data_IF_285239690480
#
_entry.id   IF_285239690480
#
_cell.length_a   1.000
_cell.length_b   1.000
_cell.length_c   1.000
_cell.angle_alpha   90.00
_cell.angle_beta   90.00
_cell.angle_gamma   90.00
#
_symmetry.space_group_name_H-M   'P 1'
#
loop_
_entity.id
_entity.type
_entity.pdbx_description
1 polymer ?
#
# COMPACT_ATOMS: atom_id res chain seq x y z
N UNK A 1 -19.78 37.62 -10.33
CA UNK A 1 -19.05 36.56 -11.20
C UNK A 1 -19.42 35.20 -10.40
N UNK A 2 -19.95 34.53 -11.15
CA UNK A 2 -20.29 33.20 -10.34
C UNK A 2 -19.12 32.08 -10.47
N UNK A 3 -18.30 31.51 -9.65
CA UNK A 3 -17.40 30.48 -10.31
C UNK A 3 -17.84 28.74 -10.34
N UNK A 4 -17.80 28.47 -11.73
CA UNK A 4 -18.29 27.44 -12.34
C UNK A 4 -17.85 26.59 -11.57
N UNK A 5 -18.71 25.59 -10.93
CA UNK A 5 -18.73 24.15 -10.07
C UNK A 5 -17.76 23.04 -11.17
N UNK A 6 -16.66 22.82 -10.54
CA UNK A 6 -15.95 21.75 -10.53
C UNK A 6 -16.33 20.74 -10.71
N UNK A 7 -17.19 19.97 -11.89
CA UNK A 7 -17.26 18.42 -12.29
C UNK A 7 -16.83 17.64 -10.91
N UNK A 8 -17.16 16.65 -10.42
CA UNK A 8 -16.95 15.64 -9.64
C UNK A 8 -15.92 14.93 -10.45
N UNK A 9 -14.61 14.69 -10.26
CA UNK A 9 -13.39 13.72 -10.51
C UNK A 9 -14.17 11.81 -10.97
N UNK A 10 -13.77 11.90 -12.54
CA UNK A 10 -14.63 10.90 -13.01
C UNK A 10 -13.11 9.60 -12.18
N UNK A 11 -14.08 8.99 -11.26
CA UNK A 11 -13.06 7.52 -10.82
C UNK A 11 -12.86 6.76 -12.21
N UNK A 12 -11.85 6.14 -12.92
CA UNK A 12 -11.23 5.30 -13.54
C UNK A 12 -11.16 3.93 -12.86
N UNK A 13 -12.48 3.10 -13.74
CA UNK A 13 -12.50 1.52 -12.97
C UNK A 13 -11.25 0.79 -13.23
N UNK A 14 -11.30 -0.26 -12.12
CA UNK A 14 -9.80 -1.01 -11.94
C UNK A 14 -10.11 -2.39 -13.18
N UNK A 15 -8.80 -2.02 -13.95
CA UNK A 15 -8.66 -3.20 -15.53
C UNK A 15 -8.44 -2.02 -16.85
N UNK A 16 -8.69 -2.88 -17.66
CA UNK A 16 -8.74 -2.62 -19.14
C UNK A 16 -10.00 -1.62 -19.56
N UNK A 17 -9.75 -0.53 -20.38
CA UNK A 17 -11.23 0.04 -21.32
C UNK A 17 -12.17 -1.00 -21.57
N UNK A 18 -12.86 -1.15 -21.50
CA UNK A 18 -14.41 -2.26 -21.48
C UNK A 18 -15.74 -1.33 -22.11
N UNK A 19 -16.35 -2.24 -23.32
CA UNK A 19 -17.93 -1.51 -23.81
C UNK A 19 -18.70 -0.94 -22.39
N UNK A 20 -18.68 -1.69 -21.08
CA UNK A 20 -19.47 -1.22 -20.25
C UNK A 20 -18.95 0.33 -19.23
N UNK A 21 -17.49 1.02 -19.91
CA UNK A 21 -17.33 2.13 -19.47
C UNK A 21 -17.96 3.07 -20.09
N UNK A 22 -18.39 4.32 -19.07
CA UNK A 22 -18.85 5.56 -19.28
C UNK A 22 -17.86 6.19 -20.60
N UNK A 23 -18.42 7.16 -21.56
CA UNK A 23 -17.56 8.43 -22.26
C UNK A 23 -16.66 8.94 -21.54
N UNK A 24 -16.78 9.52 -20.09
CA UNK A 24 -16.07 10.29 -19.47
C UNK A 24 -14.97 9.04 -18.99
N UNK A 25 -15.37 8.03 -18.64
CA UNK A 25 -14.10 7.24 -18.38
C UNK A 25 -13.00 6.68 -19.44
N UNK A 26 -13.72 6.73 -20.31
CA UNK A 26 -13.23 6.11 -21.23
C UNK A 26 -11.70 7.72 -21.88
N UNK A 27 -12.33 8.61 -21.74
CA UNK A 27 -11.82 9.79 -22.03
C UNK A 27 -10.84 10.28 -21.00
N UNK A 28 -10.95 10.18 -19.68
CA UNK A 28 -10.02 10.06 -18.18
C UNK A 28 -9.07 9.05 -18.62
N UNK A 29 -9.10 7.78 -18.89
CA UNK A 29 -8.07 7.16 -19.30
C UNK A 29 -6.96 7.35 -20.31
N UNK A 30 -7.92 7.68 -21.42
CA UNK A 30 -7.11 8.30 -22.64
C UNK A 30 -6.26 9.44 -22.27
N UNK A 31 -6.46 10.27 -21.39
CA UNK A 31 -6.00 11.86 -20.94
C UNK A 31 -4.66 11.15 -19.83
N UNK A 32 -5.01 10.02 -19.24
CA UNK A 32 -3.53 9.53 -18.26
C UNK A 32 -2.79 8.68 -18.88
N UNK A 33 -2.92 8.21 -20.20
CA UNK A 33 -2.16 7.74 -21.04
C UNK A 33 -1.71 7.87 -22.72
N UNK A 34 -2.10 9.41 -22.11
CA UNK A 34 -1.46 10.90 -23.41
C UNK A 34 -1.95 10.46 -24.47
N UNK A 35 -2.91 9.56 -25.02
CA UNK A 35 -3.85 9.12 -25.88
C UNK A 35 -4.20 10.04 -27.10
N UNK A 36 -4.40 10.35 -27.89
CA UNK A 36 -4.91 11.07 -29.00
C UNK A 36 -6.26 10.65 -29.45
N UNK A 37 -7.40 11.31 -29.06
CA UNK A 37 -8.56 10.42 -29.67
C UNK A 37 -9.01 10.92 -31.05
N UNK A 38 -8.02 12.18 -31.33
CA UNK A 38 -8.52 12.81 -32.81
C UNK A 38 -10.01 13.18 -33.16
N UNK A 39 -10.71 13.01 -33.67
CA UNK A 39 -12.23 13.47 -33.89
C UNK A 39 -13.19 12.92 -33.66
N UNK A 40 -12.57 11.70 -32.75
CA UNK A 40 -13.80 10.64 -31.98
C UNK A 40 -15.10 11.40 -31.23
N UNK A 41 -15.77 11.57 -31.21
CA UNK A 41 -16.61 11.89 -30.77
C UNK A 41 -17.95 10.82 -29.90
N UNK A 42 -18.15 10.04 -30.89
CA UNK A 42 -18.98 8.87 -30.12
C UNK A 42 -18.52 7.86 -29.37
N UNK A 43 -19.30 7.80 -28.44
CA UNK A 43 -18.80 5.91 -27.66
C UNK A 43 -17.76 5.19 -27.77
N UNK A 44 -18.48 4.67 -29.09
CA UNK A 44 -17.97 2.81 -30.13
C UNK A 44 -16.42 3.40 -30.50
N UNK A 45 -16.50 4.91 -30.98
CA UNK A 45 -15.28 5.34 -31.53
C UNK A 45 -14.51 5.48 -31.25
N UNK A 46 -14.44 6.18 -29.50
CA UNK A 46 -13.27 6.39 -28.61
C UNK A 46 -13.42 4.82 -28.12
N UNK A 47 -14.10 4.21 -27.92
CA UNK A 47 -13.64 3.01 -27.40
C UNK A 47 -12.62 1.83 -28.30
N UNK A 48 -13.12 2.65 -29.57
CA UNK A 48 -12.31 1.52 -30.61
C UNK A 48 -10.79 2.18 -30.44
N UNK A 49 -10.56 3.90 -30.80
CA UNK A 49 -9.24 4.52 -30.17
C UNK A 49 -8.46 3.82 -29.30
N UNK A 50 -9.50 3.71 -28.14
CA UNK A 50 -8.55 3.42 -26.84
C UNK A 50 -7.97 2.15 -26.88
N UNK A 51 -9.09 0.89 -27.39
CA UNK A 51 -8.48 -0.41 -27.46
C UNK A 51 -7.34 -0.33 -28.23
N UNK A 52 -7.42 0.37 -29.61
CA UNK A 52 -6.57 0.06 -30.61
C UNK A 52 -4.87 1.06 -29.95
N UNK A 53 -4.93 1.50 -28.92
CA UNK A 53 -3.93 1.70 -28.61
C UNK A 53 -3.69 0.82 -27.18
N UNK A 54 -3.84 0.20 -26.78
CA UNK A 54 -3.65 -0.37 -25.87
C UNK A 54 -2.98 -2.19 -26.46
N UNK A 55 -1.87 -2.07 -26.65
CA UNK A 55 -0.78 -3.52 -27.66
C UNK A 55 -1.28 -4.33 -26.62
N UNK A 56 -1.99 -5.54 -27.86
CA UNK A 56 -3.12 -6.61 -27.25
C UNK A 56 -1.88 -7.55 -26.49
N UNK A 57 -0.63 -7.69 -26.64
CA UNK A 57 0.06 -8.34 -25.73
C UNK A 57 1.41 -7.82 -25.35
N UNK A 58 0.69 -6.15 -24.69
CA UNK A 58 1.31 -6.05 -23.13
C UNK A 58 0.76 -6.77 -21.99
N UNK A 59 1.10 -7.99 -21.70
CA UNK A 59 0.49 -8.39 -20.44
C UNK A 59 0.42 -7.34 -19.48
N UNK A 60 -0.89 -7.35 -18.62
CA UNK A 60 -1.10 -6.53 -17.18
C UNK A 60 -0.06 -6.29 -16.47
N UNK A 61 1.85 -5.41 -16.43
CA UNK A 61 2.83 -5.83 -15.61
C UNK A 61 2.21 -6.30 -14.38
N UNK A 62 2.63 -7.25 -14.21
CA UNK A 62 2.84 -8.02 -13.08
C UNK A 62 2.75 -6.68 -11.78
N UNK A 63 1.72 -6.99 -11.10
CA UNK A 63 1.62 -6.10 -9.63
C UNK A 63 3.28 -6.17 -9.04
N UNK A 64 4.16 -5.20 -9.05
CA UNK A 64 5.68 -5.76 -8.47
C UNK A 64 5.10 -6.01 -6.94
N UNK A 65 6.34 -7.30 -6.33
CA UNK A 65 5.94 -8.45 -5.29
C UNK A 65 6.01 -6.90 -3.78
N UNK A 66 5.17 -6.51 -3.14
CA UNK A 66 5.38 -6.00 -2.14
C UNK A 66 6.98 -5.30 -1.40
N UNK A 67 7.20 -7.18 -1.20
CA UNK A 67 8.71 -7.48 -1.20
C UNK A 67 9.73 -6.64 -1.89
N UNK A 68 9.85 -6.29 -3.06
CA UNK A 68 10.65 -5.72 -4.43
C UNK A 68 10.36 -4.27 -4.33
N UNK A 69 9.35 -3.54 -3.56
CA UNK A 69 9.08 -2.54 -3.74
C UNK A 69 9.38 -1.54 -2.06
N UNK A 70 9.48 -2.61 -1.42
CA UNK A 70 10.21 -2.46 0.63
C UNK A 70 11.38 -2.43 -0.05
N UNK A 71 12.39 -3.34 -0.71
CA UNK A 71 13.66 -3.62 -0.54
C UNK A 71 14.24 -1.83 -1.35
N UNK A 72 13.68 -1.63 -2.73
CA UNK A 72 13.75 -0.71 -3.13
C UNK A 72 13.93 0.80 -2.07
N UNK A 73 12.72 1.01 -1.54
CA UNK A 73 12.07 1.80 -0.67
C UNK A 73 13.40 1.89 0.73
N UNK A 74 13.76 1.01 1.15
CA UNK A 74 14.86 0.81 1.95
C UNK A 74 15.72 1.22 1.30
N UNK A 75 16.54 0.48 0.27
CA UNK A 75 18.07 0.95 -0.17
C UNK A 75 18.19 2.86 -0.65
N UNK A 76 16.72 2.80 -0.98
CA UNK A 76 17.15 4.81 -1.04
C UNK A 76 16.96 5.45 0.38
N UNK A 77 16.87 4.88 1.34
CA UNK A 77 16.46 5.56 2.48
C UNK A 77 17.60 5.68 3.32
N UNK A 78 18.51 4.26 2.57
CA UNK A 78 20.12 3.78 3.21
C UNK A 78 20.62 5.04 2.77
N UNK A 79 20.72 4.88 1.44
CA UNK A 79 21.37 6.21 0.43
C UNK A 79 21.11 7.47 0.90
N UNK A 80 20.00 7.79 1.51
CA UNK A 80 19.82 9.15 1.78
C UNK A 80 19.92 9.45 3.36
N UNK A 81 20.69 8.56 3.53
CA UNK A 81 20.76 8.80 5.36
C UNK A 81 19.70 9.03 6.24
N UNK A 82 18.69 8.70 5.90
CA UNK A 82 17.01 8.24 6.46
C UNK A 82 17.55 6.79 7.36
N UNK A 83 18.01 5.88 6.83
CA UNK A 83 18.15 4.64 7.81
C UNK A 83 19.16 4.06 7.54
N UNK A 84 20.31 3.60 8.73
CA UNK A 84 21.61 2.87 8.64
C UNK A 84 21.09 1.66 9.18
N UNK A 85 21.61 0.73 7.94
CA UNK A 85 21.97 -0.63 7.93
C UNK A 85 22.10 -1.95 9.03
N UNK A 86 23.12 -1.24 9.71
CA UNK A 86 23.42 -1.84 11.43
C UNK A 86 22.24 -1.75 12.11
N UNK A 87 22.12 -0.33 12.37
CA UNK A 87 21.26 0.34 13.39
C UNK A 87 19.97 0.13 13.42
N UNK A 88 19.63 0.07 12.10
CA UNK A 88 17.88 -0.70 11.92
C UNK A 88 18.25 -1.93 11.36
N UNK A 89 19.10 -2.85 11.41
CA UNK A 89 18.65 -4.59 11.24
C UNK A 89 17.00 -4.69 11.62
N UNK A 90 16.81 -4.88 12.94
CA UNK A 90 15.73 -5.17 13.01
C UNK A 90 14.60 -5.06 12.45
N UNK A 91 14.46 -3.51 12.79
CA UNK A 91 13.28 -2.88 11.82
C UNK A 91 13.26 -3.33 10.66
N UNK A 92 14.49 -3.12 9.94
CA UNK A 92 14.57 -3.28 8.36
C UNK A 92 13.96 -4.99 8.35
N UNK A 93 14.29 -6.29 8.80
CA UNK A 93 14.15 -7.11 8.70
C UNK A 93 12.73 -7.85 9.06
N UNK A 94 11.85 -6.72 9.95
CA UNK A 94 10.54 -7.37 10.39
C UNK A 94 9.85 -6.63 9.55
N UNK A 95 10.27 -5.19 9.00
CA UNK A 95 9.52 -5.16 7.68
C UNK A 95 9.22 -5.77 6.27
N UNK A 96 10.60 -6.55 6.29
CA UNK A 96 10.67 -7.91 5.18
C UNK A 96 9.70 -8.80 5.78
N UNK A 97 9.99 -9.17 6.77
CA UNK A 97 8.85 -10.29 7.03
C UNK A 97 7.29 -9.93 7.12
N UNK A 98 7.00 -8.78 7.20
CA UNK A 98 5.55 -8.06 6.50
C UNK A 98 5.63 -8.26 5.39
N UNK A 99 6.42 -7.66 4.46
CA UNK A 99 6.14 -7.67 3.26
C UNK A 99 5.34 -9.23 2.55
N UNK A 100 6.93 -10.06 2.75
CA UNK A 100 6.98 -11.41 2.37
C UNK A 100 5.09 -11.73 2.99
N UNK A 101 4.90 -11.69 3.95
CA UNK A 101 3.97 -12.21 4.16
C UNK A 101 2.64 -11.87 3.59
N UNK A 102 2.25 -10.27 3.17
CA UNK A 102 1.55 -9.86 2.63
C UNK A 102 1.34 -10.88 0.90
N UNK A 103 2.44 -10.56 0.20
CA UNK A 103 2.88 -10.72 -1.03
C UNK A 103 2.47 -12.83 -1.10
N UNK A 104 2.41 -13.55 0.17
CA UNK A 104 2.17 -14.81 0.43
C UNK A 104 0.91 -14.91 0.40
N UNK A 105 0.42 -14.24 1.19
CA UNK A 105 -1.26 -13.95 1.47
C UNK A 105 -2.18 -14.81 0.79
N UNK A 106 -2.48 -14.38 -0.42
CA UNK A 106 -3.61 -14.54 -1.18
C UNK A 106 -2.96 -16.32 -2.02
N UNK A 107 -1.82 -16.69 -2.30
CA UNK A 107 -1.50 -17.42 -2.39
C UNK A 107 -1.43 -18.95 -1.56
N UNK A 108 -1.08 -18.71 0.25
CA UNK A 108 -1.57 -19.11 0.98
C UNK A 108 -2.83 -19.71 1.15
N UNK A 109 -4.05 -18.51 0.76
CA UNK A 109 -5.19 -18.59 0.98
C UNK A 109 -5.72 -19.63 -0.20
N UNK A 110 -5.79 -19.21 -1.54
CA UNK A 110 -5.67 -20.40 -2.83
C UNK A 110 -5.79 -21.85 -2.34
N UNK A 111 -4.14 -22.24 -2.27
CA UNK A 111 -3.62 -23.09 -1.63
C UNK A 111 -4.76 -24.06 -0.67
N UNK A 112 -5.04 -23.28 0.68
CA UNK A 112 -5.95 -23.60 1.45
C UNK A 112 -7.08 -24.33 0.75
N UNK A 113 -7.68 -23.34 0.24
CA UNK A 113 -9.02 -23.77 -0.41
C UNK A 113 -9.04 -25.41 -1.74
N UNK A 114 -8.01 -25.01 -2.19
CA UNK A 114 -7.62 -26.24 -2.99
C UNK A 114 -6.79 -27.48 -2.57
N UNK A 115 -6.31 -27.69 -1.58
CA UNK A 115 -6.19 -28.90 -0.35
C UNK A 115 -7.57 -28.74 0.58
N UNK A 116 -8.58 -28.13 0.44
CA UNK A 116 -9.66 -28.36 1.44
C UNK A 116 -10.33 -29.00 0.34
N UNK A 117 -10.57 -28.79 -1.14
CA UNK A 117 -11.37 -29.28 -1.75
C UNK A 117 -11.04 -30.26 -2.29
N UNK A 118 -9.43 -30.61 -2.26
CA UNK A 118 -8.86 -32.14 -2.84
C UNK A 118 -9.20 -33.06 -1.89
N UNK A 119 -8.83 -32.65 -0.21
CA UNK A 119 -9.03 -33.65 1.05
C UNK A 119 -10.88 -33.94 1.40
N UNK A 120 -11.51 -33.60 0.71
CA UNK A 120 -12.86 -33.13 1.37
C UNK A 120 -13.00 -33.10 2.59
N UNK A 121 -12.29 -32.11 3.06
CA UNK A 121 -12.19 -30.91 4.32
C UNK A 121 -13.42 -30.13 3.87
N UNK A 122 -14.28 -30.25 5.42
CA UNK A 122 -15.06 -28.97 5.71
C UNK A 122 -14.20 -28.08 6.33
N UNK A 123 -13.02 -27.71 5.99
CA UNK A 123 -12.20 -26.71 7.13
C UNK A 123 -12.86 -25.38 6.38
N UNK A 124 -12.66 -24.46 7.30
CA UNK A 124 -12.51 -23.34 6.91
C UNK A 124 -11.27 -22.56 6.66
N UNK A 125 -10.45 -22.16 5.53
CA UNK A 125 -9.16 -21.62 5.68
C UNK A 125 -8.98 -20.49 6.58
N UNK A 126 -7.96 -20.71 6.91
CA UNK A 126 -7.53 -19.81 8.41
C UNK A 126 -7.65 -18.07 7.93
N UNK A 127 -7.90 -17.61 8.98
CA UNK A 127 -8.34 -16.16 8.86
C UNK A 127 -6.98 -15.04 8.12
N UNK A 128 -7.83 -14.82 7.39
CA UNK A 128 -6.85 -13.42 6.70
C UNK A 128 -6.51 -12.83 7.44
N UNK A 129 -5.17 -12.37 7.18
CA UNK A 129 -4.44 -11.67 8.78
C UNK A 129 -4.24 -9.99 8.48
N UNK A 130 -5.71 -9.56 8.55
CA UNK A 130 -6.23 -8.00 8.08
C UNK A 130 -5.26 -7.19 8.65
N UNK A 131 -4.54 -7.86 10.19
CA UNK A 131 -3.99 -6.32 10.72
C UNK A 131 -2.47 -6.22 10.02
N UNK A 132 -1.98 -7.34 8.86
CA UNK A 132 -0.83 -7.15 8.17
C UNK A 132 -0.12 -5.90 7.30
N UNK A 133 -1.33 -5.19 5.96
CA UNK A 133 -1.35 -4.37 5.80
C UNK A 133 -1.18 -2.93 5.97
N UNK A 134 -2.20 -2.71 7.80
CA UNK A 134 -2.32 -1.77 8.32
C UNK A 134 -0.93 -1.26 9.17
N UNK A 135 -0.47 -2.36 9.60
CA UNK A 135 0.56 -2.59 10.28
C UNK A 135 2.07 -2.39 9.85
N UNK A 136 2.08 -3.08 8.20
CA UNK A 136 3.07 -2.50 7.43
C UNK A 136 3.24 -1.05 6.81
N UNK A 137 2.11 -0.56 6.55
CA UNK A 137 1.76 1.21 6.96
C UNK A 137 2.58 2.04 7.67
N UNK A 138 1.78 1.38 8.85
CA UNK A 138 2.29 2.46 9.94
C UNK A 138 3.88 1.96 10.43
N UNK A 139 4.03 0.77 9.93
CA UNK A 139 6.03 0.84 10.13
C UNK A 139 6.58 1.35 9.07
N UNK A 140 6.36 1.69 7.83
CA UNK A 140 6.86 2.39 6.59
C UNK A 140 6.34 3.90 7.66
N UNK A 141 5.53 4.44 8.50
CA UNK A 141 5.01 6.06 8.55
C UNK A 141 6.81 6.19 9.27
N UNK A 142 6.76 5.07 10.76
CA UNK A 142 7.66 5.20 11.66
C UNK A 142 9.12 5.54 11.17
N UNK A 143 9.46 4.62 10.29
CA UNK A 143 10.67 4.79 9.79
C UNK A 143 10.49 5.92 8.37
N UNK A 144 10.21 6.44 8.39
CA UNK A 144 10.30 7.87 7.56
C UNK A 144 9.92 7.75 6.19
N UNK A 145 9.77 5.85 5.32
CA UNK A 145 9.50 5.44 4.13
C UNK A 145 8.33 6.29 3.37
N UNK A 146 7.41 6.52 4.63
CA UNK A 146 6.77 7.50 3.57
C UNK A 146 6.81 8.98 3.48
N UNK A 147 6.17 10.19 2.58
CA UNK A 147 6.35 10.94 2.59
C UNK A 147 5.70 12.13 4.05
N UNK A 148 4.62 11.13 4.43
CA UNK A 148 4.13 12.21 5.70
C UNK A 148 5.24 11.49 6.73
N UNK A 149 5.96 10.33 6.92
CA UNK A 149 6.86 9.96 7.66
C UNK A 149 8.26 10.81 7.68
N UNK A 150 8.61 11.11 6.92
CA UNK A 150 9.70 11.19 6.08
C UNK A 150 10.33 12.80 6.38
N UNK A 151 8.49 13.69 6.50
CA UNK A 151 8.34 15.12 6.72
C UNK A 151 8.32 15.16 8.24
N UNK A 152 7.73 14.31 9.24
CA UNK A 152 7.71 14.19 10.35
C UNK A 152 8.49 13.71 11.20
N UNK A 153 9.80 13.11 10.56
CA UNK A 153 11.42 13.45 10.97
C UNK A 153 12.15 14.89 11.28
N UNK A 154 12.32 15.47 12.23
CA UNK A 154 13.13 16.76 12.16
C UNK A 154 14.67 16.74 11.86
N UNK A 155 14.88 17.37 10.92
CA UNK A 155 16.35 17.04 10.67
C UNK A 155 17.62 16.90 11.60
N UNK A 156 18.06 16.06 11.41
CA UNK A 156 19.43 15.71 12.01
C UNK A 156 18.99 16.24 13.78
N UNK A 157 18.99 15.31 14.99
CA UNK A 157 19.72 15.07 15.71
C UNK A 157 19.60 14.18 16.86
N UNK A 158 20.70 13.01 17.09
CA UNK A 158 20.92 11.19 17.52
C UNK A 158 19.37 11.94 18.61
N UNK A 159 18.77 10.70 18.99
CA UNK A 159 17.50 10.73 19.90
C UNK A 159 18.03 9.61 20.76
N UNK A 160 19.01 9.69 21.61
CA UNK A 160 18.94 8.84 22.58
C UNK A 160 17.60 8.97 23.18
N UNK A 161 17.04 7.74 23.46
CA UNK A 161 15.68 7.34 24.78
C UNK A 161 14.99 8.44 24.70
N UNK A 162 14.01 7.71 23.85
CA UNK A 162 12.28 8.09 23.89
C UNK A 162 12.13 8.27 25.95
N UNK A 163 11.97 8.74 26.04
CA UNK A 163 11.50 9.15 27.68
C UNK A 163 10.33 8.43 27.81
N UNK A 164 9.88 7.47 28.43
CA UNK A 164 8.98 6.57 28.93
C UNK A 164 7.41 6.96 29.30
N UNK A 165 6.72 7.27 28.51
CA UNK A 165 5.42 7.25 29.06
C UNK A 165 4.59 6.55 29.53
N UNK A 166 4.75 7.25 31.20
CA UNK A 166 4.44 6.54 32.12
C UNK A 166 3.26 5.69 31.79
N UNK A 167 3.47 4.57 31.25
CA UNK A 167 2.45 3.09 31.73
C UNK A 167 1.46 3.55 32.51
N UNK A 168 0.20 3.13 32.41
CA UNK A 168 -0.89 3.04 34.02
C UNK A 168 -0.79 2.19 34.69
N UNK A 169 0.37 0.96 34.38
CA UNK A 169 0.96 -0.14 35.12
C UNK A 169 2.47 0.35 36.14
N UNK A 170 2.38 1.54 35.93
CA UNK A 170 3.98 2.34 37.10
C UNK A 170 3.21 2.96 37.51
N UNK A 171 1.83 4.04 37.19
CA UNK A 171 1.04 4.56 38.32
C UNK A 171 0.42 3.84 39.21
N UNK A 172 0.00 2.21 38.81
CA UNK A 172 -0.56 1.58 40.18
C UNK A 172 0.58 1.21 41.32
N UNK A 173 1.68 1.05 40.54
CA UNK A 173 3.02 0.27 41.65
C UNK A 173 3.02 1.87 42.64
N UNK A 174 3.32 2.76 42.66
CA UNK A 174 3.42 3.72 43.45
C UNK A 174 1.96 4.35 44.78
N UNK A 175 1.06 3.95 44.15
CA UNK A 175 0.14 4.06 45.60
C UNK A 175 -0.01 3.15 46.63
N UNK A 176 0.45 1.82 46.25
CA UNK A 176 0.75 1.01 47.51
C UNK A 176 2.29 1.16 48.21
N UNK A 177 2.93 2.15 47.81
CA UNK A 177 3.92 2.11 48.83
C UNK A 177 4.17 2.88 49.77
N UNK A 178 2.95 3.90 49.86
CA UNK A 178 2.56 5.19 50.60
C UNK A 178 1.94 5.30 51.48
N UNK A 179 1.11 4.21 52.14
CA UNK A 179 0.69 3.83 52.81
C UNK A 179 0.89 3.08 54.40
N UNK A 180 1.70 3.33 55.36
CA UNK A 180 2.28 2.33 56.35
C UNK A 180 3.77 3.45 56.74
N UNK A 181 2.71 4.37 57.66
CA UNK A 181 3.21 5.56 59.06
C UNK A 181 2.54 5.47 59.72
#
# INVERSE_FOLDING_TARGET
>A
MAAKGSKPGVVVPTGGPSSEWTVGQLRAWAKFFHLDLGSARRKPEILERVLASIDPNVEPAEPTPLLDATERSIAKAIADQVLDAELHAGPIETLRILARKIDEEDQRWRYAIEYARENDIKAKPPPVDNVSIPTYRNYCESLGLTVAGAKAAPAKGGAAGGEPKKSKLGQLRSVHAGEGA
#
